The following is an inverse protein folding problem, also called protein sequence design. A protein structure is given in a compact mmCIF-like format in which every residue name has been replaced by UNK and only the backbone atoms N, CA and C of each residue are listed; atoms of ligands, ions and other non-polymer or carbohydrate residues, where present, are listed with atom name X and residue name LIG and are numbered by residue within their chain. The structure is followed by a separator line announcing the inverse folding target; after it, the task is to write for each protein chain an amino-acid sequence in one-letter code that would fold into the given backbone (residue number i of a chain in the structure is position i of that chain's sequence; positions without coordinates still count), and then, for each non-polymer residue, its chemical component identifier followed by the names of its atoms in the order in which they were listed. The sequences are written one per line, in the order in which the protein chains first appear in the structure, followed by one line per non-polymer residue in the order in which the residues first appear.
data_IF_734009941256
#
_entry.id   IF_734009941256
#
_cell.length_a   1.000
_cell.length_b   1.000
_cell.length_c   1.000
_cell.angle_alpha   90.00
_cell.angle_beta   90.00
_cell.angle_gamma   90.00
#
_symmetry.space_group_name_H-M   'P 1'
#
loop_
_entity.id
_entity.type
_entity.pdbx_description
1 polymer ?
#
# COMPACT_ATOMS: atom_id res chain seq x y z
N UNK A 1 -12.21 8.43 6.36
CA UNK A 1 -12.10 8.49 4.85
C UNK A 1 -11.57 6.86 3.86
N UNK A 2 -10.73 6.07 4.61
CA UNK A 2 -10.27 4.81 4.30
C UNK A 2 -11.07 3.95 4.37
N UNK A 3 -11.72 3.67 5.10
CA UNK A 3 -12.75 2.42 6.22
C UNK A 3 -13.31 2.02 4.79
N UNK A 4 -13.31 0.68 5.20
CA UNK A 4 -14.34 -0.15 4.46
C UNK A 4 -14.16 0.31 2.80
N UNK A 5 -12.90 0.89 2.72
CA UNK A 5 -12.09 0.94 1.18
C UNK A 5 -11.35 -0.23 0.31
N UNK A 6 -11.78 -0.03 -0.67
CA UNK A 6 -10.84 -0.88 -1.65
C UNK A 6 -9.96 0.05 -2.45
N UNK A 7 -8.61 -0.47 -2.55
CA UNK A 7 -7.72 0.92 -2.48
C UNK A 7 -6.25 0.66 -3.83
N UNK A 8 -6.39 1.12 -4.86
CA UNK A 8 -5.22 0.68 -5.43
C UNK A 8 -3.74 2.00 -5.49
N UNK A 9 -2.70 1.00 -4.98
CA UNK A 9 -1.98 2.05 -5.12
C UNK A 9 -0.38 1.40 -6.02
N UNK A 10 -0.50 2.35 -7.08
CA UNK A 10 0.33 2.00 -8.07
C UNK A 10 1.61 3.06 -7.57
N UNK A 11 2.61 1.99 -7.88
CA UNK A 11 4.30 2.57 -7.67
C UNK A 11 4.35 2.49 -6.62
N UNK A 12 3.51 1.27 -5.31
CA UNK A 12 3.48 1.52 -3.98
C UNK A 12 4.92 1.15 -3.22
N UNK A 13 5.62 0.37 -3.85
CA UNK A 13 7.13 -0.23 -3.49
C UNK A 13 8.28 1.27 -3.31
N UNK A 14 8.02 2.49 -4.02
CA UNK A 14 8.79 3.54 -3.81
C UNK A 14 8.88 4.00 -2.08
N UNK A 15 9.44 5.05 -1.44
CA UNK A 15 9.90 5.37 -0.13
C UNK A 15 8.67 6.12 0.13
N UNK A 16 7.80 6.42 -1.28
CA UNK A 16 6.45 7.55 -0.40
C UNK A 16 5.33 6.44 -0.05
N UNK A 17 5.37 5.62 -0.94
CA UNK A 17 4.27 4.31 -1.16
C UNK A 17 4.18 3.19 0.18
N UNK A 18 6.15 3.03 0.15
CA UNK A 18 5.91 2.33 1.50
C UNK A 18 5.66 3.46 3.11
N UNK A 19 5.63 4.71 3.47
CA UNK A 19 5.07 4.99 4.07
C UNK A 19 3.53 5.18 4.18
N UNK A 20 3.31 5.51 2.96
CA UNK A 20 1.35 6.04 3.03
C UNK A 20 1.24 4.91 3.14
N UNK A 21 1.60 3.08 2.74
CA UNK A 21 0.48 2.29 2.41
C UNK A 21 0.57 1.91 4.66
N UNK A 22 2.01 2.32 5.66
CA UNK A 22 1.98 1.69 6.85
C UNK A 22 1.01 3.20 7.24
N UNK A 23 1.03 4.08 7.01
CA UNK A 23 0.28 5.41 7.49
C UNK A 23 -1.69 4.99 7.52
N UNK A 24 -2.08 4.17 6.03
CA UNK A 24 -3.34 4.18 5.71
C UNK A 24 -3.79 2.67 7.17
N UNK A 25 -2.77 1.88 6.95
CA UNK A 25 -3.04 0.73 7.77
C UNK A 25 -2.71 0.91 9.29
N UNK A 26 -2.22 1.99 9.73
CA UNK A 26 -2.07 2.44 11.26
C UNK A 26 -3.09 3.46 11.70
N UNK A 27 -4.02 3.92 10.72
CA UNK A 27 -5.05 5.06 10.96
C UNK A 27 -6.39 4.58 10.65
N UNK A 28 -6.42 3.19 9.76
CA UNK A 28 -7.62 2.81 8.58
C UNK A 28 -7.92 1.70 8.79
N UNK A 29 -8.87 1.22 8.66
CA UNK A 29 -8.79 -0.21 8.36
C UNK A 29 -10.22 -0.19 6.96
N UNK A 30 -9.13 -0.36 5.45
CA UNK A 30 -9.74 -0.32 4.55
C UNK A 30 -10.04 -1.91 4.12
N UNK A 31 -11.25 -2.37 3.20
CA UNK A 31 -11.38 -3.32 2.84
C UNK A 31 -10.44 -4.10 1.95
N UNK A 32 -9.87 -3.38 1.24
CA UNK A 32 -8.82 -3.99 0.31
C UNK A 32 -7.48 -3.29 0.08
N UNK A 33 -6.51 -3.33 0.35
CA UNK A 33 -5.35 -2.82 0.01
C UNK A 33 -4.98 -3.70 -1.44
N UNK A 34 -4.42 -2.80 -1.84
CA UNK A 34 -3.79 -3.29 -3.54
C UNK A 34 -2.68 -2.85 -3.85
N UNK A 35 -1.07 -3.12 -3.79
CA UNK A 35 -0.27 -2.92 -3.91
C UNK A 35 0.60 -3.10 -5.20
N UNK A 36 0.69 -2.52 -6.14
CA UNK A 36 0.96 -2.23 -7.52
C UNK A 36 2.01 -1.79 -8.20
N UNK A 37 3.46 -2.79 -8.24
CA UNK A 37 4.48 -2.17 -8.98
C UNK A 37 5.36 -3.23 -9.74
N UNK A 38 6.19 -2.58 -10.80
CA UNK A 38 7.17 -3.24 -11.73
C UNK A 38 8.42 -4.49 -10.90
N UNK A 39 8.81 -3.12 -10.03
CA UNK A 39 9.55 -3.75 -9.36
C UNK A 39 9.70 -5.38 -8.00
N UNK A 40 9.58 -6.32 -9.02
CA UNK A 40 9.21 -7.38 -8.53
C UNK A 40 10.56 -7.96 -6.76
N UNK A 41 11.42 -7.56 -6.32
CA UNK A 41 12.34 -7.31 -5.65
C UNK A 41 11.61 -6.44 -4.64
N UNK A 42 11.87 -5.55 -4.84
CA UNK A 42 11.02 -3.98 -3.83
C UNK A 42 9.46 -4.57 -3.18
N UNK A 43 8.93 -5.49 -3.86
CA UNK A 43 7.77 -5.67 -3.53
C UNK A 43 7.78 -7.13 -3.23
N UNK A 44 8.51 -8.10 -3.02
CA UNK A 44 8.60 -8.72 -2.18
C UNK A 44 9.31 -8.55 -1.18
N UNK A 45 9.92 -7.76 -0.35
CA UNK A 45 10.64 -7.03 0.26
C UNK A 45 9.86 -6.40 1.36
N UNK A 46 8.50 -6.02 0.70
CA UNK A 46 7.04 -5.19 1.52
C UNK A 46 6.25 -6.21 1.87
N UNK A 47 6.47 -7.29 1.54
CA UNK A 47 5.91 -8.56 2.11
C UNK A 47 5.84 -8.98 3.15
#
# INVERSE_FOLDING_TARGET
MFNDKSILITGGTGSFGKQFVHTILAKYQPKKLIIYSRDELKQFEMA
#
